data_IF_643599932629
#
_entry.id   IF_643599932629
#
_cell.length_a   1.000
_cell.length_b   1.000
_cell.length_c   1.000
_cell.angle_alpha   90.00
_cell.angle_beta   90.00
_cell.angle_gamma   90.00
#
_symmetry.space_group_name_H-M   'P 1'
#
loop_
_entity.id
_entity.type
_entity.pdbx_description
1 polymer ?
#
# COMPACT_ATOMS: atom_id res chain seq x y z
N UNK A 1 -7.27 3.52 17.41
CA UNK A 1 -9.13 2.70 17.22
C UNK A 1 -8.39 2.03 16.54
N UNK A 2 -8.16 0.20 16.94
CA UNK A 2 -7.69 -0.83 16.08
C UNK A 2 -8.89 -1.64 15.61
N UNK A 3 -8.34 -2.40 14.60
CA UNK A 3 -9.19 -4.01 13.73
C UNK A 3 -8.42 -4.78 14.69
N UNK A 4 -9.71 -5.73 14.84
CA UNK A 4 -8.64 -7.59 15.10
C UNK A 4 -8.92 -8.30 13.67
N UNK A 5 -8.53 -9.22 13.81
CA UNK A 5 -8.28 -10.13 13.16
C UNK A 5 -9.37 -10.94 12.39
N UNK A 6 -10.55 -10.92 14.27
CA UNK A 6 -12.05 -11.27 13.68
C UNK A 6 -12.73 -10.41 13.40
N UNK A 7 -12.75 -9.03 13.53
CA UNK A 7 -13.33 -8.09 12.65
C UNK A 7 -12.85 -8.10 11.04
N UNK A 8 -11.57 -8.34 10.67
CA UNK A 8 -10.89 -8.11 9.51
C UNK A 8 -11.59 -9.44 8.44
N UNK A 9 -11.48 -10.51 9.32
CA UNK A 9 -12.21 -11.96 8.63
C UNK A 9 -13.99 -11.67 8.53
N UNK A 10 -14.69 -11.04 8.95
CA UNK A 10 -16.08 -10.90 8.92
C UNK A 10 -16.40 -9.83 8.49
N UNK A 11 -15.81 -8.51 8.17
CA UNK A 11 -16.20 -7.49 7.98
C UNK A 11 -15.30 -6.68 6.66
N UNK A 12 -14.04 -7.55 6.34
CA UNK A 12 -13.21 -6.82 5.11
C UNK A 12 -14.02 -6.67 4.14
N UNK A 13 -14.35 -5.60 3.15
CA UNK A 13 -15.39 -5.89 1.99
C UNK A 13 -14.21 -6.32 1.22
N UNK A 14 -13.29 -6.33 0.89
CA UNK A 14 -12.26 -6.86 -0.31
C UNK A 14 -12.14 -8.47 0.37
N UNK A 15 -11.30 -8.51 1.57
CA UNK A 15 -10.87 -9.80 1.78
C UNK A 15 -11.73 -11.10 2.46
N UNK A 16 -13.17 -10.86 2.09
CA UNK A 16 -14.28 -11.56 2.39
C UNK A 16 -14.77 -12.38 0.93
N UNK A 17 -14.51 -11.64 0.26
CA UNK A 17 -14.85 -12.23 -1.51
C UNK A 17 -13.13 -13.19 -1.50
N UNK A 18 -13.80 -14.64 -2.82
CA UNK A 18 -12.74 -15.57 -3.24
C UNK A 18 -12.01 -14.49 -3.73
N UNK A 19 -10.75 -15.53 -4.35
CA UNK A 19 -9.66 -15.06 -5.10
C UNK A 19 -10.02 -13.96 -6.48
N UNK A 20 -10.47 -14.94 -6.99
CA UNK A 20 -10.96 -14.36 -8.27
C UNK A 20 -11.74 -12.78 -8.08
N UNK A 21 -12.89 -13.06 -7.41
CA UNK A 21 -13.29 -11.37 -7.04
C UNK A 21 -12.32 -10.64 -6.26
N UNK A 22 -11.69 -11.17 -5.24
CA UNK A 22 -10.71 -10.06 -4.82
C UNK A 22 -9.88 -9.25 -5.94
N UNK A 23 -9.17 -10.13 -6.83
CA UNK A 23 -8.65 -9.49 -7.89
C UNK A 23 -9.18 -8.40 -9.20
N UNK A 24 -10.61 -9.08 -9.28
CA UNK A 24 -11.28 -8.43 -9.99
C UNK A 24 -11.87 -7.06 -9.79
N UNK A 25 -11.61 -6.67 -8.06
CA UNK A 25 -12.16 -5.50 -7.53
C UNK A 25 -10.76 -4.66 -7.06
N UNK A 26 -9.44 -5.65 -7.41
CA UNK A 26 -8.27 -4.96 -6.96
C UNK A 26 -8.00 -4.20 -8.03
N UNK A 27 -7.97 -5.34 -9.51
CA UNK A 27 -7.50 -4.43 -11.07
C UNK A 27 -8.53 -3.15 -11.37
N UNK A 28 -9.87 -3.10 -10.95
CA UNK A 28 -10.84 -2.18 -10.99
C UNK A 28 -10.82 -0.82 -10.20
N UNK A 29 -9.98 -0.61 -9.45
CA UNK A 29 -10.26 0.99 -8.38
C UNK A 29 -10.05 1.94 -8.99
N UNK A 30 -9.36 2.32 -10.10
CA UNK A 30 -9.21 3.29 -10.78
C UNK A 30 -8.84 4.69 -9.88
N UNK A 31 -7.57 4.28 -9.29
CA UNK A 31 -6.72 5.14 -8.41
C UNK A 31 -6.05 6.17 -9.20
N UNK A 32 -5.49 6.79 -8.36
CA UNK A 32 -4.70 8.03 -9.11
C UNK A 32 -3.25 7.34 -9.02
N UNK A 33 -2.51 7.96 -9.55
CA UNK A 33 -1.04 7.49 -9.11
C UNK A 33 -0.56 8.56 -7.95
N UNK A 34 0.08 7.61 -7.37
CA UNK A 34 0.32 7.96 -5.88
C UNK A 34 1.52 9.13 -5.61
N UNK A 35 1.17 10.15 -5.12
CA UNK A 35 1.50 11.52 -4.75
C UNK A 35 2.52 11.64 -4.47
N UNK A 36 3.13 10.42 -3.61
CA UNK A 36 4.96 10.65 -3.08
C UNK A 36 5.29 9.15 -3.52
N UNK A 37 4.98 8.61 -4.62
CA UNK A 37 6.01 7.27 -4.95
C UNK A 37 7.21 7.20 -5.22
N UNK A 38 7.25 8.72 -6.03
CA UNK A 38 8.94 9.06 -7.07
C UNK A 38 9.26 9.28 -5.85
N UNK A 39 9.13 10.14 -4.54
CA UNK A 39 9.81 10.67 -3.37
C UNK A 39 9.89 9.27 -2.19
N UNK A 40 8.79 8.84 -1.91
CA UNK A 40 9.08 7.98 -0.98
C UNK A 40 9.74 6.79 -1.02
N UNK A 41 9.43 5.83 -2.34
CA UNK A 41 10.39 5.11 -2.99
C UNK A 41 11.81 4.59 -2.53
N UNK A 42 12.11 5.81 -2.82
CA UNK A 42 13.70 6.07 -3.22
C UNK A 42 14.33 6.27 -1.91
N UNK A 43 13.74 7.09 -1.19
CA UNK A 43 13.93 7.48 -0.17
C UNK A 43 14.24 5.93 1.45
N UNK A 44 12.52 4.89 1.02
CA UNK A 44 12.82 3.82 1.76
C UNK A 44 13.83 2.89 1.36
N UNK A 45 14.02 2.69 0.05
CA UNK A 45 15.05 1.41 -0.12
C UNK A 45 16.13 1.86 0.30
N UNK A 46 16.62 3.12 0.68
CA UNK A 46 17.64 3.88 1.41
C UNK A 46 18.36 3.54 2.80
N UNK A 47 16.17 3.13 3.70
CA UNK A 47 16.33 3.00 4.80
C UNK A 47 16.66 4.92 5.50
N UNK A 48 15.51 5.51 4.69
CA UNK A 48 15.13 7.01 4.80
C UNK A 48 16.48 8.12 4.07
N UNK A 49 17.42 7.46 4.41
CA UNK A 49 18.38 8.13 3.69
C UNK A 49 18.73 8.80 1.99
N UNK A 50 17.51 9.91 1.68
CA UNK A 50 17.90 10.17 0.40
C UNK A 50 17.91 11.51 -0.11
N UNK A 51 19.07 11.77 -1.05
CA UNK A 51 19.46 13.05 -0.93
C UNK A 51 20.56 13.72 -0.47
N UNK A 52 21.21 12.89 0.32
CA UNK A 52 22.70 13.05 1.52
C UNK A 52 23.20 14.07 0.24
N UNK A 53 23.74 15.09 0.62
CA UNK A 53 25.29 15.89 0.01
C UNK A 53 26.29 14.64 0.46
N UNK A 54 26.94 13.76 -0.78
CA UNK A 54 28.28 13.23 -0.60
C UNK A 54 29.29 14.25 0.05
N UNK A 55 29.78 13.90 1.18
CA UNK A 55 30.88 14.97 1.78
C UNK A 55 32.46 14.47 0.68
N UNK A 56 32.66 15.58 0.18
CA UNK A 56 34.00 15.78 -0.89
C UNK A 56 35.28 15.33 0.19
#
# INVERSE_FOLDING_TARGET
METSVAEEKQYNPRLTKDIDGFVEIMANLNLPYPKMIDKAVPANRECGLYDIPKEE
#
